data_IF_912297803812
#
_entry.id   IF_912297803812
#
_cell.length_a   1.000
_cell.length_b   1.000
_cell.length_c   1.000
_cell.angle_alpha   90.00
_cell.angle_beta   90.00
_cell.angle_gamma   90.00
#
_symmetry.space_group_name_H-M   'P 1'
#
loop_
_entity.id
_entity.type
_entity.pdbx_description
1 polymer ?
#
# COMPACT_ATOMS: atom_id res chain seq x y z
N UNK A 1 -8.27 -5.67 -9.54
CA UNK A 1 -8.07 -6.97 -9.56
C UNK A 1 -7.94 -8.13 -10.79
N UNK A 2 -9.84 -7.93 -10.50
CA UNK A 2 -10.20 -8.85 -11.74
C UNK A 2 -9.84 -8.20 -13.43
N UNK A 3 -9.43 -6.79 -13.47
CA UNK A 3 -9.17 -6.57 -14.70
C UNK A 3 -7.33 -7.60 -14.77
N UNK A 4 -6.41 -7.26 -13.83
CA UNK A 4 -5.36 -7.69 -13.96
C UNK A 4 -5.47 -9.18 -14.39
N UNK A 5 -6.20 -9.85 -13.59
CA UNK A 5 -6.60 -11.43 -13.98
C UNK A 5 -7.37 -11.67 -14.66
N UNK A 6 -7.97 -10.70 -15.60
CA UNK A 6 -8.26 -11.04 -16.46
C UNK A 6 -7.76 -10.93 -18.47
N UNK A 7 -6.53 -10.07 -17.62
CA UNK A 7 -5.45 -9.64 -18.96
C UNK A 7 -6.17 -8.73 -19.45
N UNK A 8 -6.76 -7.56 -18.98
CA UNK A 8 -7.44 -6.41 -19.59
C UNK A 8 -6.98 -5.22 -19.41
N UNK A 9 -6.60 -4.25 -20.44
CA UNK A 9 -6.07 -2.68 -20.23
C UNK A 9 -6.54 -1.62 -18.41
N UNK A 10 -5.38 -1.92 -17.99
CA UNK A 10 -5.98 -1.51 -16.54
C UNK A 10 -4.68 -0.22 -16.18
N UNK A 11 -5.38 0.59 -15.11
CA UNK A 11 -4.62 1.73 -15.08
C UNK A 11 -5.06 2.16 -13.51
N UNK A 12 -4.90 3.15 -12.80
CA UNK A 12 -5.10 3.71 -11.62
C UNK A 12 -6.30 2.74 -10.73
N UNK A 13 -7.20 2.24 -11.58
CA UNK A 13 -8.48 1.45 -10.91
C UNK A 13 -7.98 0.01 -10.29
N UNK A 14 -6.43 -0.47 -10.31
CA UNK A 14 -6.03 -1.60 -9.68
C UNK A 14 -5.69 -1.01 -8.03
N UNK A 15 -5.07 0.22 -8.17
CA UNK A 15 -4.43 1.04 -7.09
C UNK A 15 -5.45 0.97 -6.29
N UNK A 16 -6.62 1.49 -6.62
CA UNK A 16 -8.07 1.46 -5.57
C UNK A 16 -8.07 0.43 -4.92
N UNK A 17 -8.65 -0.91 -6.29
CA UNK A 17 -8.78 -2.19 -5.28
C UNK A 17 -7.57 -2.29 -4.26
N UNK A 18 -6.57 -2.35 -4.63
CA UNK A 18 -5.67 -2.87 -3.39
C UNK A 18 -5.57 -2.09 -2.02
N UNK A 19 -5.88 -0.95 -2.58
CA UNK A 19 -6.22 -0.04 -1.47
C UNK A 19 -7.81 -0.19 -0.30
N UNK A 20 -8.69 -0.79 -1.39
CA UNK A 20 -9.86 -1.40 -0.61
C UNK A 20 -9.32 -2.53 0.13
N UNK A 21 -8.55 -3.49 -0.40
CA UNK A 21 -7.93 -5.15 0.34
C UNK A 21 -7.28 -4.66 1.57
N UNK A 22 -6.17 -3.73 1.46
CA UNK A 22 -5.34 -3.73 2.47
C UNK A 22 -6.13 -2.56 4.22
N UNK A 23 -7.17 -1.75 2.96
CA UNK A 23 -8.00 -1.16 4.15
C UNK A 23 -8.83 -2.19 5.35
N UNK A 24 -9.38 -2.78 4.04
CA UNK A 24 -10.54 -4.16 4.70
C UNK A 24 -9.12 -5.17 5.71
N UNK A 25 -8.13 -5.64 5.62
CA UNK A 25 -7.36 -5.93 6.90
C UNK A 25 -6.99 -5.48 7.80
N UNK A 26 -6.81 -3.92 7.43
CA UNK A 26 -6.17 -3.09 8.89
C UNK A 26 -7.92 -2.98 9.82
N UNK A 27 -9.01 -2.91 9.06
CA UNK A 27 -10.06 -3.13 10.23
C UNK A 27 -10.88 -3.90 10.53
N UNK A 28 -10.68 -5.90 9.51
CA UNK A 28 -11.44 -6.60 9.86
C UNK A 28 -10.16 -8.17 10.46
N UNK A 29 -8.73 -7.81 10.42
CA UNK A 29 -7.91 -8.54 10.77
C UNK A 29 -7.33 -9.47 10.38
N UNK A 30 -8.03 -9.53 9.09
CA UNK A 30 -8.28 -10.75 7.89
C UNK A 30 -8.04 -10.10 6.57
N UNK A 31 -7.70 -11.10 5.59
CA UNK A 31 -7.86 -10.50 4.20
C UNK A 31 -9.50 -10.55 3.48
N UNK A 32 -9.88 -10.38 2.74
CA UNK A 32 -11.57 -10.12 1.96
C UNK A 32 -11.67 -11.06 1.57
N UNK A 33 -10.87 -12.24 0.95
CA UNK A 33 -10.73 -13.47 0.16
C UNK A 33 -9.50 -14.41 0.70
N UNK A 34 -9.85 -15.46 0.81
CA UNK A 34 -9.22 -16.62 1.62
C UNK A 34 -9.73 -18.10 0.30
N UNK A 35 -8.77 -19.02 0.26
CA UNK A 35 -8.99 -19.82 -0.63
C UNK A 35 -7.63 -21.07 -0.22
N UNK A 36 -7.76 -22.07 -0.40
CA UNK A 36 -6.32 -23.50 -0.12
C UNK A 36 -5.70 -23.46 -1.14
N UNK A 37 -5.57 -22.83 -2.54
CA UNK A 37 -4.63 -22.62 -3.58
C UNK A 37 -5.23 -21.35 -4.33
N UNK A 38 -4.41 -20.75 -5.66
CA UNK A 38 -4.49 -20.03 -5.80
C UNK A 38 -5.24 -19.48 -6.80
N UNK A 39 -6.08 -20.91 -7.58
CA UNK A 39 -7.11 -21.02 -8.65
C UNK A 39 -8.19 -20.26 -8.09
N UNK A 40 -8.23 -21.14 -6.72
CA UNK A 40 -9.69 -20.98 -6.02
C UNK A 40 -9.86 -19.40 -5.45
N UNK A 41 -8.30 -19.05 -5.19
CA UNK A 41 -8.54 -17.50 -4.81
C UNK A 41 -8.82 -16.54 -5.83
N UNK A 42 -8.38 -16.51 -7.06
CA UNK A 42 -8.80 -16.08 -8.31
C UNK A 42 -9.80 -15.70 -8.22
N UNK A 43 -10.54 -17.43 -8.46
CA UNK A 43 -11.70 -17.59 -8.78
C UNK A 43 -13.21 -16.42 -7.29
N UNK A 44 -12.81 -16.31 -6.34
CA UNK A 44 -13.50 -16.35 -5.32
C UNK A 44 -12.98 -14.54 -5.91
N UNK A 45 -11.89 -13.71 -5.59
CA UNK A 45 -11.33 -12.62 -6.57
C UNK A 45 -12.37 -12.31 -7.59
N UNK A 46 -13.21 -13.01 -8.66
CA UNK A 46 -13.00 -12.80 -9.58
C UNK A 46 -14.92 -12.59 -9.21
N UNK A 47 -15.36 -13.67 -8.67
CA UNK A 47 -17.03 -14.01 -8.16
C UNK A 47 -17.76 -14.01 -7.15
N UNK A 48 -16.89 -14.10 -5.84
CA UNK A 48 -17.15 -13.64 -4.38
C UNK A 48 -17.54 -12.23 -3.63
N UNK A 49 -18.52 -12.05 -3.42
CA UNK A 49 -19.34 -11.21 -2.49
C UNK A 49 -18.09 -10.91 -0.95
N UNK A 50 -17.70 -9.73 -1.17
CA UNK A 50 -16.98 -9.50 0.11
C UNK A 50 -17.86 -9.81 1.40
N UNK A 51 -17.27 -10.53 2.68
CA UNK A 51 -18.61 -10.57 3.72
C UNK A 51 -17.88 -9.42 4.84
N UNK A 52 -18.61 -8.80 5.05
CA UNK A 52 -18.39 -7.76 6.19
C UNK A 52 -18.41 -8.39 7.77
N UNK A 53 -17.19 -8.41 8.43
CA UNK A 53 -17.79 -8.31 9.98
C UNK A 53 -18.73 -7.51 10.46
N UNK A 54 -19.64 -7.61 11.54
CA UNK A 54 -20.56 -6.63 11.61
C UNK A 54 -20.16 -6.19 12.96
N UNK A 55 -19.66 -5.64 13.36
CA UNK A 55 -18.73 -4.36 14.22
C UNK A 55 -18.24 -3.75 13.31
N UNK A 56 -17.92 -3.73 12.07
CA UNK A 56 -17.58 -2.72 10.87
C UNK A 56 -18.63 -1.48 11.30
N UNK A 57 -18.35 -0.18 10.77
CA UNK A 57 -19.12 0.75 10.47
C UNK A 57 -20.04 1.04 9.21
N UNK A 58 -21.51 1.20 9.57
CA UNK A 58 -21.84 1.60 8.12
C UNK A 58 -21.02 1.77 6.58
N UNK A 59 -20.03 3.23 7.82
CA UNK A 59 -19.26 3.90 6.77
C UNK A 59 -17.88 3.22 6.62
N UNK A 60 -17.80 2.34 7.10
CA UNK A 60 -16.35 1.56 6.63
C UNK A 60 -16.64 0.66 5.42
N UNK A 61 -17.98 -0.75 6.06
CA UNK A 61 -18.42 -0.89 4.70
C UNK A 61 -18.80 -0.15 3.62
N UNK A 62 -19.12 0.91 4.01
CA UNK A 62 -19.96 1.87 2.60
C UNK A 62 -18.30 1.74 1.64
N UNK A 63 -17.22 2.62 2.06
CA UNK A 63 -16.22 2.53 1.75
C UNK A 63 -15.61 1.34 1.20
N UNK A 64 -15.44 0.54 1.69
CA UNK A 64 -14.79 -0.75 1.41
C UNK A 64 -15.27 -1.50 -0.16
N UNK A 65 -17.06 -1.03 0.46
CA UNK A 65 -17.31 -1.53 -1.26
C UNK A 65 -17.31 -1.21 -2.49
N UNK A 66 -16.72 0.12 -2.01
CA UNK A 66 -17.09 0.96 -2.81
C UNK A 66 -15.32 0.48 -3.88
N UNK A 67 -14.69 0.46 -3.00
CA UNK A 67 -13.38 0.51 -3.43
C UNK A 67 -13.09 -1.18 -3.71
N UNK A 68 -13.67 -2.05 -3.22
CA UNK A 68 -14.01 -3.72 -3.96
C UNK A 68 -15.09 -4.11 -4.73
N UNK A 69 -15.76 -2.91 -5.26
CA UNK A 69 -16.27 -2.89 -6.61
C UNK A 69 -15.40 -3.32 -7.77
N UNK A 70 -16.33 -5.05 -8.26
CA UNK A 70 -15.68 -5.74 -9.24
C UNK A 70 -15.83 -4.86 -10.69
N UNK A 71 -16.56 -4.30 -10.94
CA UNK A 71 -16.14 -3.53 -12.28
C UNK A 71 -15.73 -2.20 -11.84
N UNK A 72 -14.36 -1.81 -12.87
CA UNK A 72 -13.63 -0.86 -12.70
C UNK A 72 -14.13 0.46 -13.09
N UNK A 73 -15.50 0.46 -14.29
CA UNK A 73 -15.68 1.86 -14.34
C UNK A 73 -17.11 2.59 -13.52
N UNK A 74 -17.28 1.52 -12.37
CA UNK A 74 -18.03 2.09 -10.95
C UNK A 74 -17.40 1.78 -10.25
N UNK A 75 -16.23 1.21 -9.80
CA UNK A 75 -14.77 1.60 -9.02
C UNK A 75 -15.29 3.37 -8.17
N UNK A 76 -14.66 2.88 -7.05
CA UNK A 76 -14.93 4.48 -6.43
C UNK A 76 -13.37 4.79 -6.47
N UNK A 77 -13.26 6.55 -6.94
CA UNK A 77 -11.97 6.96 -7.35
C UNK A 77 -11.78 6.68 -9.14
N UNK A 78 -12.62 5.78 -9.54
CA UNK A 78 -12.54 5.62 -11.15
C UNK A 78 -13.43 6.58 -11.82
N UNK A 79 -14.64 6.76 -11.26
CA UNK A 79 -15.66 7.03 -11.40
C UNK A 79 -16.07 9.14 -11.96
N UNK A 80 -15.12 9.27 -12.96
CA UNK A 80 -14.93 10.65 -13.01
C UNK A 80 -16.37 11.85 -13.10
N UNK A 81 -17.18 11.50 -13.60
CA UNK A 81 -18.71 12.62 -13.09
C UNK A 81 -19.20 12.25 -12.08
N UNK A 82 -18.74 11.00 -10.72
CA UNK A 82 -18.68 11.25 -9.41
C UNK A 82 -17.62 12.24 -8.65
N UNK A 83 -16.60 12.71 -9.29
CA UNK A 83 -15.51 13.10 -8.59
C UNK A 83 -14.10 12.51 -8.98
N UNK A 84 -14.12 11.10 -9.41
CA UNK A 84 -13.21 10.61 -9.28
C UNK A 84 -12.12 10.41 -7.87
N UNK A 85 -11.07 10.95 -7.40
CA UNK A 85 -10.41 10.61 -6.13
C UNK A 85 -10.94 11.90 -5.41
N UNK A 86 -11.51 12.98 -5.50
CA UNK A 86 -12.25 13.65 -5.09
C UNK A 86 -13.17 13.06 -4.03
N UNK A 87 -14.07 12.37 -4.43
CA UNK A 87 -14.84 11.23 -4.21
C UNK A 87 -14.38 10.60 -3.00
N UNK A 88 -13.55 10.02 -2.85
CA UNK A 88 -12.72 9.30 -1.93
C UNK A 88 -12.48 10.11 -1.10
N UNK A 89 -12.03 11.62 -0.76
CA UNK A 89 -11.51 12.30 -0.43
C UNK A 89 -12.50 12.40 0.62
N UNK A 90 -13.71 13.09 -0.09
CA UNK A 90 -15.10 13.55 0.69
C UNK A 90 -16.25 12.11 0.98
N UNK A 91 -15.91 10.72 0.93
CA UNK A 91 -16.37 9.97 1.76
C UNK A 91 -16.47 10.09 2.87
N UNK A 92 -17.39 9.71 3.38
CA UNK A 92 -17.87 9.75 5.16
C UNK A 92 -17.12 9.33 5.72
N UNK A 93 -16.53 8.07 5.47
CA UNK A 93 -15.35 7.46 5.93
C UNK A 93 -14.43 8.13 6.44
N UNK A 94 -13.81 9.44 5.91
CA UNK A 94 -12.74 10.21 6.13
C UNK A 94 -13.49 11.57 6.96
N UNK A 95 -14.36 11.75 7.00
CA UNK A 95 -15.11 12.74 7.73
C UNK A 95 -14.37 13.55 8.33
N UNK A 96 -13.83 13.07 9.17
CA UNK A 96 -12.71 13.63 10.66
C UNK A 96 -11.49 13.91 10.07
N UNK A 97 -11.12 13.57 8.51
CA UNK A 97 -10.02 13.93 8.02
C UNK A 97 -9.36 15.64 7.33
N UNK A 98 -8.95 16.08 7.79
CA UNK A 98 -8.44 17.50 7.41
C UNK A 98 -7.19 16.61 6.26
N UNK A 99 -7.35 16.73 4.94
CA UNK A 99 -6.17 16.62 4.18
C UNK A 99 -5.11 17.42 3.81
N UNK A 100 -5.18 18.95 4.26
CA UNK A 100 -4.08 19.54 3.96
C UNK A 100 -3.44 19.16 5.31
N UNK A 101 -3.58 19.18 6.44
CA UNK A 101 -3.04 19.39 7.46
C UNK A 101 -2.00 17.85 7.79
N UNK A 102 -3.04 17.06 7.14
CA UNK A 102 -2.40 15.51 6.80
C UNK A 102 -1.16 15.19 6.06
N UNK A 103 -1.72 15.96 5.02
CA UNK A 103 -0.20 16.14 3.80
C UNK A 103 1.02 16.81 4.65
N UNK A 104 0.38 18.38 5.52
CA UNK A 104 1.50 18.93 6.07
C UNK A 104 2.13 17.83 7.15
N UNK A 105 1.72 16.72 7.44
CA UNK A 105 2.09 16.16 8.54
C UNK A 105 2.16 16.83 10.06
N UNK A 106 0.95 17.03 10.32
CA UNK A 106 0.26 18.34 11.26
C UNK A 106 -0.86 17.17 12.04
N UNK A 107 -1.36 16.03 11.52
CA UNK A 107 -2.08 15.22 12.42
C UNK A 107 -1.08 14.25 13.12
N UNK A 108 -1.24 14.40 14.61
CA UNK A 108 -0.94 13.34 15.43
C UNK A 108 -1.13 11.84 14.85
N UNK A 109 0.13 11.21 14.80
CA UNK A 109 -0.30 9.12 14.40
C UNK A 109 -1.38 8.97 15.08
N UNK A 110 -2.37 7.67 15.34
CA UNK A 110 -2.61 7.27 16.73
C UNK A 110 -1.76 6.23 17.12
N UNK A 111 -0.65 5.97 16.84
CA UNK A 111 0.24 5.07 17.06
C UNK A 111 1.79 5.72 17.03
N UNK A 112 2.53 5.29 17.61
CA UNK A 112 3.85 6.04 17.93
C UNK A 112 5.08 5.04 18.19
N UNK A 113 5.46 4.15 17.23
CA UNK A 113 6.52 3.13 17.70
C UNK A 113 7.17 3.31 18.66
N UNK A 114 7.50 2.16 19.62
CA UNK A 114 8.42 2.54 20.12
C UNK A 114 10.35 2.14 19.48
N UNK A 115 10.97 3.75 19.67
CA UNK A 115 12.22 3.72 19.34
C UNK A 115 13.34 3.67 20.44
N UNK A 116 14.32 3.20 20.50
CA UNK A 116 15.12 3.51 21.68
C UNK A 116 16.53 4.47 21.25
N UNK A 117 16.29 4.20 20.10
CA UNK A 117 17.61 4.83 19.31
C UNK A 117 17.42 5.32 17.87
N UNK A 118 18.50 6.03 16.87
CA UNK A 118 18.49 5.89 15.48
C UNK A 118 18.59 4.96 14.57
N UNK A 119 19.40 4.20 15.79
CA UNK A 119 19.94 2.36 14.80
C UNK A 119 19.44 1.21 15.22
N UNK A 120 18.07 1.84 15.78
CA UNK A 120 17.23 0.75 16.87
C UNK A 120 16.09 0.04 15.41
N UNK A 121 15.98 -2.03 15.59
CA UNK A 121 15.95 -2.58 15.03
C UNK A 121 15.02 -3.41 15.22
N UNK A 122 14.41 -3.09 16.70
CA UNK A 122 13.23 -3.53 17.51
C UNK A 122 11.86 -3.80 16.30
N UNK A 123 11.69 -3.25 15.68
CA UNK A 123 10.57 -3.38 14.92
C UNK A 123 10.51 -3.76 13.51
N UNK A 124 11.31 -4.63 13.35
CA UNK A 124 11.71 -5.63 12.22
C UNK A 124 11.89 -7.15 12.64
N UNK A 125 11.74 -7.91 12.09
CA UNK A 125 12.05 -9.41 12.42
C UNK A 125 13.27 -9.67 12.52
N UNK A 126 13.31 -10.78 13.85
CA UNK A 126 14.64 -11.16 14.46
C UNK A 126 15.24 -11.82 13.23
N UNK A 127 14.99 -12.64 12.65
CA UNK A 127 15.44 -13.34 11.21
C UNK A 127 16.62 -12.70 10.32
N UNK A 128 16.32 -11.68 9.99
CA UNK A 128 16.72 -10.78 8.99
C UNK A 128 17.83 -9.92 9.91
N UNK A 129 17.74 -9.51 11.33
CA UNK A 129 18.48 -8.33 12.17
C UNK A 129 19.31 -9.16 12.45
N UNK A 130 19.39 -10.92 12.80
CA UNK A 130 20.52 -11.18 13.03
C UNK A 130 21.58 -12.27 12.21
N UNK A 131 21.27 -11.65 10.42
CA UNK A 131 21.94 -12.05 9.73
C UNK A 131 23.28 -10.77 9.94
N UNK A 132 24.22 -11.67 9.14
CA UNK A 132 25.26 -10.17 9.07
C UNK A 132 25.30 -9.72 8.04
N UNK A 133 25.19 -8.06 7.92
CA UNK A 133 24.73 -7.30 6.62
C UNK A 133 26.05 -6.95 5.82
N UNK A 134 26.05 -8.12 4.63
CA UNK A 134 26.74 -8.40 3.91
C UNK A 134 26.97 -8.58 2.67
N UNK A 135 27.55 -8.23 1.60
CA UNK A 135 27.10 -8.24 0.49
C UNK A 135 27.67 -9.61 -0.53
N UNK A 136 26.35 -10.31 -1.28
CA UNK A 136 26.66 -11.58 -1.39
C UNK A 136 28.15 -11.26 -2.76
N UNK A 137 28.79 -12.67 -2.53
CA UNK A 137 29.47 -12.96 -3.75
C UNK A 137 28.85 -12.72 -5.06
N UNK A 138 29.72 -11.86 -5.96
CA UNK A 138 29.25 -11.96 -7.29
C UNK A 138 30.39 -12.41 -8.20
N UNK A 139 29.57 -13.17 -9.16
CA UNK A 139 30.78 -14.18 -10.09
C UNK A 139 31.13 -13.26 -11.30
N UNK A 140 32.03 -12.64 -11.75
CA UNK A 140 32.82 -11.24 -12.07
C UNK A 140 32.66 -12.03 -13.71
N UNK A 141 32.36 -13.55 -14.23
CA UNK A 141 32.06 -14.01 -15.72
C UNK A 141 30.57 -13.59 -15.77
N UNK A 142 29.88 -14.07 -14.84
CA UNK A 142 28.33 -13.14 -15.12
C UNK A 142 28.20 -11.73 -15.29
N UNK A 143 28.87 -10.70 -14.52
CA UNK A 143 28.72 -9.53 -14.84
C UNK A 143 29.71 -9.13 -16.16
N UNK A 144 30.53 -9.59 -16.81
CA UNK A 144 30.92 -9.47 -18.04
C UNK A 144 29.89 -9.66 -18.89
N UNK A 145 29.45 -11.23 -18.97
CA UNK A 145 27.83 -11.47 -19.71
C UNK A 145 26.90 -10.20 -19.86
N UNK A 146 26.66 -9.64 -18.44
CA UNK A 146 25.38 -8.33 -19.22
C UNK A 146 26.03 -7.41 -19.76
N UNK A 147 24.77 -7.13 -20.52
CA UNK A 147 24.94 -5.90 -21.62
C UNK A 147 24.87 -4.73 -20.75
N UNK A 148 25.85 -3.44 -20.74
CA UNK A 148 25.99 -2.62 -19.21
C UNK A 148 25.52 -1.35 -20.41
N UNK A 149 24.82 -1.65 -21.37
CA UNK A 149 24.35 -0.14 -22.06
C UNK A 149 22.65 -0.44 -21.54
N UNK A 150 22.13 -1.28 -21.01
CA UNK A 150 20.95 -1.25 -20.12
C UNK A 150 20.99 -0.64 -19.15
N UNK A 151 21.85 -0.10 -18.06
CA UNK A 151 21.72 0.40 -17.36
C UNK A 151 22.55 1.71 -17.98
N UNK A 152 22.27 2.86 -18.90
CA UNK A 152 22.64 3.59 -19.53
C UNK A 152 21.56 4.87 -18.66
N UNK A 153 22.16 5.67 -18.06
CA UNK A 153 20.88 6.65 -17.51
C UNK A 153 20.42 6.42 -16.14
N UNK A 154 21.04 5.17 -15.42
CA UNK A 154 20.60 4.69 -14.23
C UNK A 154 20.85 5.88 -12.63
N UNK A 155 21.81 7.01 -13.18
CA UNK A 155 23.03 7.62 -12.32
C UNK A 155 21.78 9.16 -11.80
N UNK A 156 21.55 8.82 -10.85
CA UNK A 156 20.55 10.00 -10.24
C UNK A 156 20.83 10.67 -8.95
N UNK A 157 20.48 11.60 -8.81
CA UNK A 157 20.93 12.62 -7.32
C UNK A 157 19.40 13.36 -7.39
N UNK A 158 18.95 13.41 -6.32
CA UNK A 158 17.89 13.94 -5.50
C UNK A 158 18.60 15.33 -4.81
N UNK A 159 17.92 16.31 -5.64
CA UNK A 159 18.53 17.61 -5.29
C UNK A 159 17.61 18.14 -4.58
N UNK A 160 16.30 18.27 -4.10
CA UNK A 160 15.68 18.20 -2.99
C UNK A 160 15.39 17.28 -1.93
N UNK A 161 16.30 16.41 -1.74
CA UNK A 161 16.99 15.58 -0.43
C UNK A 161 17.21 16.70 0.63
N UNK A 162 16.74 17.31 1.28
CA UNK A 162 16.96 18.09 2.60
C UNK A 162 17.13 16.94 3.66
N UNK A 163 17.73 16.82 4.44
CA UNK A 163 18.50 16.55 4.76
C UNK A 163 18.06 16.73 6.28
N UNK A 164 17.11 16.05 7.16
CA UNK A 164 16.20 16.69 8.70
C UNK A 164 17.56 16.50 9.66
N UNK A 165 18.45 17.29 10.07
CA UNK A 165 19.02 17.14 11.18
C UNK A 165 18.09 17.15 12.46
N UNK A 166 17.94 15.72 12.96
CA UNK A 166 17.60 15.55 14.12
C UNK A 166 17.48 16.77 15.01
N UNK A 167 16.33 17.29 15.34
CA UNK A 167 16.15 17.76 16.81
C UNK A 167 16.71 17.15 18.26
N UNK A 168 17.90 17.76 18.87
CA UNK A 168 18.18 16.90 19.72
C UNK A 168 17.60 16.52 20.83
N UNK A 169 17.60 15.32 21.24
CA UNK A 169 16.47 15.06 22.38
C UNK A 169 17.24 15.55 23.86
N UNK A 170 16.76 16.63 24.14
CA UNK A 170 17.23 17.39 25.59
C UNK A 170 17.15 16.39 26.50
N UNK A 171 18.24 16.09 27.56
CA UNK A 171 18.63 15.04 28.32
C UNK A 171 17.92 14.80 29.62
#
# INVERSE_FOLDING_TARGET
MGEILKELDYGASVDWWALGVLMYEMMAGQPPFEADNEDDLFESILHEEVLYPVWLSKEAVSILKGFMTKEPSKRLGCVLERGGELAIRNHKFFREIDWEALELRKVKPPFTPKLKGRKDAVNFDAEFTKEEPTLTFINAEVVRAINQDEFRGFSFVNKAFKSTAATPCQA
#
